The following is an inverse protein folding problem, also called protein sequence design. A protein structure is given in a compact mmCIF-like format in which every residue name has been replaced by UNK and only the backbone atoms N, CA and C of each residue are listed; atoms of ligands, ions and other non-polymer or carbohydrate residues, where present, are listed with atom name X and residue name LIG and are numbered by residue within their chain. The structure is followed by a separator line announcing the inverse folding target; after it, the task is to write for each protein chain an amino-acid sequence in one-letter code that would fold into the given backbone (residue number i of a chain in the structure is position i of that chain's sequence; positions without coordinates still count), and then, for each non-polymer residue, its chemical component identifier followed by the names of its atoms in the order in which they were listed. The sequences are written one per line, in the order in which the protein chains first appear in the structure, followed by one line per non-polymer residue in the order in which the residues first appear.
data_IF_056092508434
#
_entry.id   IF_056092508434
#
_cell.length_a   1.000
_cell.length_b   1.000
_cell.length_c   1.000
_cell.angle_alpha   90.00
_cell.angle_beta   90.00
_cell.angle_gamma   90.00
#
_symmetry.space_group_name_H-M   'P 1'
#
loop_
_entity.id
_entity.type
_entity.pdbx_description
1 polymer ?
#
# COMPACT_ATOMS: atom_id res chain seq x y z
N UNK A 1 1.91 1.81 -15.95
CA UNK A 1 1.39 2.77 -14.55
C UNK A 1 1.39 1.90 -13.61
N UNK A 2 1.74 2.20 -12.50
CA UNK A 2 0.86 1.75 -11.44
C UNK A 2 -1.04 1.66 -11.55
N UNK A 3 -1.36 0.60 -11.30
CA UNK A 3 -2.96 1.22 -11.39
C UNK A 3 -2.99 2.07 -10.20
N UNK A 4 -3.43 3.20 -10.44
CA UNK A 4 -4.17 4.25 -9.53
C UNK A 4 -5.50 3.93 -8.84
N UNK A 5 -5.46 4.03 -7.83
CA UNK A 5 -6.81 3.23 -6.95
C UNK A 5 -8.24 3.93 -7.26
N UNK A 6 -8.27 4.83 -8.70
CA UNK A 6 -9.25 5.37 -9.48
C UNK A 6 -9.74 4.39 -9.93
N UNK A 7 -11.11 3.43 -9.08
CA UNK A 7 -11.64 2.20 -9.81
C UNK A 7 -11.94 1.35 -8.43
N UNK A 8 -11.52 1.49 -7.54
CA UNK A 8 -11.32 0.12 -6.30
C UNK A 8 -12.50 0.45 -5.62
N UNK A 9 -13.37 -1.18 -5.22
CA UNK A 9 -14.63 -0.56 -3.96
C UNK A 9 -13.65 0.08 -3.06
N UNK A 10 -14.91 0.96 -2.03
CA UNK A 10 -14.97 1.74 -1.26
C UNK A 10 -15.10 0.99 -0.17
N UNK A 11 -13.98 0.32 0.68
CA UNK A 11 -13.98 -0.15 1.74
C UNK A 11 -14.37 0.41 2.76
N UNK A 12 -14.73 1.34 2.50
CA UNK A 12 -15.62 2.11 4.04
C UNK A 12 -16.79 2.36 4.20
N UNK A 13 -17.62 1.59 3.21
CA UNK A 13 -19.27 1.03 3.13
C UNK A 13 -18.93 -0.30 4.33
N UNK A 14 -17.80 -1.06 4.77
CA UNK A 14 -17.67 -2.10 5.39
C UNK A 14 -17.34 -1.61 6.93
N UNK A 15 -18.30 -2.17 7.66
CA UNK A 15 -18.35 -1.66 8.98
C UNK A 15 -18.48 -3.05 10.00
N UNK A 16 -17.78 -3.24 11.00
CA UNK A 16 -17.92 -3.86 12.17
C UNK A 16 -19.25 -3.34 12.61
N UNK A 17 -20.06 -4.64 13.16
CA UNK A 17 -21.21 -4.50 14.00
C UNK A 17 -21.14 -3.38 15.27
N UNK A 18 -19.82 -3.53 16.06
CA UNK A 18 -19.72 -3.21 16.89
C UNK A 18 -18.46 -2.47 17.18
N UNK A 19 -18.28 -1.35 17.62
CA UNK A 19 -16.58 -0.85 17.51
C UNK A 19 -16.48 -0.55 18.90
N UNK A 20 -15.18 -0.99 19.04
CA UNK A 20 -14.52 -1.05 20.81
C UNK A 20 -13.60 0.29 20.64
N UNK A 21 -13.15 0.46 19.83
CA UNK A 21 -12.25 2.04 19.75
C UNK A 21 -12.76 3.49 19.48
N UNK A 22 -12.25 4.51 20.19
CA UNK A 22 -13.12 5.60 19.27
C UNK A 22 -12.99 6.03 18.36
N UNK A 23 -11.78 5.21 17.63
CA UNK A 23 -11.75 5.40 15.64
C UNK A 23 -12.79 4.90 15.04
N UNK A 24 -13.23 3.98 15.42
CA UNK A 24 -14.07 3.03 15.24
C UNK A 24 -15.72 3.49 15.47
N UNK A 25 -15.64 4.10 16.75
CA UNK A 25 -17.12 4.74 17.12
C UNK A 25 -16.82 6.18 16.54
N UNK A 26 -17.04 6.99 18.03
CA UNK A 26 -17.05 8.71 17.88
C UNK A 26 -17.11 9.08 16.95
N UNK A 27 -15.29 8.87 16.52
CA UNK A 27 -14.78 9.73 15.47
C UNK A 27 -14.49 9.31 14.13
N UNK A 28 -15.51 7.88 13.97
CA UNK A 28 -15.19 6.89 12.40
C UNK A 28 -15.65 8.11 11.35
N UNK A 29 -16.25 8.90 11.52
CA UNK A 29 -16.80 9.42 10.42
C UNK A 29 -15.47 10.41 10.09
N UNK A 30 -14.52 10.93 11.34
CA UNK A 30 -13.23 11.79 11.06
C UNK A 30 -12.02 10.54 10.06
N UNK A 31 -12.06 9.50 10.52
CA UNK A 31 -10.91 8.51 10.20
C UNK A 31 -11.30 7.75 9.09
N UNK A 32 -13.02 7.92 8.51
CA UNK A 32 -13.63 7.08 7.37
C UNK A 32 -12.36 7.32 6.66
N UNK A 33 -11.27 8.15 6.07
CA UNK A 33 -10.36 8.37 4.46
C UNK A 33 -9.58 7.31 4.28
N UNK A 34 -9.04 7.06 6.17
CA UNK A 34 -7.82 6.04 6.23
C UNK A 34 -8.58 4.74 6.19
N UNK A 35 -9.72 4.31 5.91
CA UNK A 35 -10.44 2.57 5.72
C UNK A 35 -9.60 1.91 4.78
N UNK A 36 -10.10 2.94 3.54
CA UNK A 36 -9.48 2.46 2.33
C UNK A 36 -7.89 2.18 2.39
N UNK A 37 -7.42 1.90 3.11
CA UNK A 37 -5.41 2.04 3.02
C UNK A 37 -4.94 1.22 4.61
N UNK A 38 -5.79 1.49 5.50
CA UNK A 38 -5.58 1.49 6.83
C UNK A 38 -6.34 -0.03 7.80
N UNK A 39 -7.48 -0.22 7.01
CA UNK A 39 -7.99 -1.28 7.53
C UNK A 39 -7.34 -3.05 7.58
N UNK A 40 -8.11 -3.92 7.78
CA UNK A 40 -7.40 -5.21 7.47
C UNK A 40 -7.95 -5.08 6.42
N UNK A 41 -9.10 -4.75 5.93
CA UNK A 41 -10.16 -5.52 5.02
C UNK A 41 -8.66 -4.38 3.62
N UNK A 42 -8.50 -3.66 3.88
CA UNK A 42 -7.23 -2.87 2.96
C UNK A 42 -5.97 -3.48 2.84
N UNK A 43 -5.48 -3.98 3.94
CA UNK A 43 -4.21 -5.07 3.85
C UNK A 43 -4.76 -6.34 3.06
N UNK A 44 -5.92 -7.22 3.72
CA UNK A 44 -5.91 -8.07 2.62
C UNK A 44 -5.97 -7.75 1.06
N UNK A 45 -6.98 -6.83 0.55
CA UNK A 45 -6.97 -5.81 -0.75
C UNK A 45 -5.22 -5.77 -1.38
N UNK A 46 -4.37 -5.04 -0.70
CA UNK A 46 -3.24 -5.11 -1.00
C UNK A 46 -2.12 -6.50 -1.21
N UNK A 47 -2.45 -7.57 -0.26
CA UNK A 47 -2.15 -8.87 -0.58
C UNK A 47 -2.28 -8.94 -1.66
N UNK A 48 -3.71 -9.23 -1.79
CA UNK A 48 -4.37 -9.99 -3.41
C UNK A 48 -3.55 -9.29 -4.44
N UNK A 49 -3.56 -7.70 -4.57
CA UNK A 49 -3.00 -6.93 -5.47
C UNK A 49 -1.60 -7.15 -5.84
N UNK A 50 -0.49 -7.78 -4.57
CA UNK A 50 1.06 -7.94 -4.29
C UNK A 50 0.64 -9.45 -5.32
N UNK A 51 0.01 -9.97 -4.97
CA UNK A 51 0.19 -11.82 -5.74
C UNK A 51 -0.49 -12.01 -6.80
N UNK A 52 -1.22 -10.91 -7.49
CA UNK A 52 -1.70 -11.22 -8.90
C UNK A 52 -0.93 -9.95 -9.70
N UNK A 53 -0.29 -9.08 -9.16
CA UNK A 53 0.89 -8.28 -9.96
C UNK A 53 2.29 -9.46 -10.12
N UNK A 54 2.47 -9.88 -9.12
CA UNK A 54 3.64 -10.82 -9.28
C UNK A 54 3.78 -12.26 -10.42
N UNK A 55 2.01 -13.03 -9.79
CA UNK A 55 1.32 -13.49 -11.42
C UNK A 55 1.79 -13.16 -12.53
N UNK A 56 1.42 -11.86 -12.92
CA UNK A 56 1.44 -11.13 -14.32
C UNK A 56 3.23 -10.81 -14.66
N UNK A 57 4.01 -10.50 -13.78
CA UNK A 57 5.20 -9.86 -13.80
C UNK A 57 6.13 -11.60 -14.18
N UNK A 58 5.94 -12.28 -13.66
CA UNK A 58 6.24 -13.32 -13.77
C UNK A 58 6.23 -14.48 -14.79
N UNK A 59 5.06 -13.91 -15.48
CA UNK A 59 4.38 -14.96 -16.71
C UNK A 59 4.75 -13.96 -17.85
N UNK A 60 4.74 -12.40 -17.64
CA UNK A 60 5.09 -11.54 -18.50
C UNK A 60 6.98 -11.46 -19.11
N UNK A 61 7.60 -11.67 -17.66
CA UNK A 61 8.88 -11.69 -17.90
C UNK A 61 9.73 -12.87 -18.59
N UNK A 62 8.63 -13.90 -18.75
CA UNK A 62 9.18 -15.11 -19.51
C UNK A 62 10.06 -15.52 -18.43
N UNK A 63 10.29 -15.64 -17.10
CA UNK A 63 10.84 -15.76 -16.04
C UNK A 63 11.12 -17.43 -16.20
N UNK A 64 9.85 -17.98 -15.97
CA UNK A 64 8.94 -19.27 -16.05
C UNK A 64 9.23 -19.57 -16.74
N UNK A 65 10.04 -21.04 -17.17
CA UNK A 65 9.97 -22.14 -17.64
C UNK A 65 8.56 -22.97 -18.15
N UNK A 66 8.33 -22.43 -19.62
CA UNK A 66 6.94 -23.10 -19.86
C UNK A 66 5.23 -22.65 -19.26
N UNK A 67 6.15 -21.34 -18.10
CA UNK A 67 4.20 -20.56 -17.75
C UNK A 67 3.84 -19.98 -19.15
N UNK A 68 2.27 -19.69 -19.56
CA UNK A 68 2.07 -18.97 -20.55
C UNK A 68 2.57 -17.42 -20.17
N UNK A 69 2.19 -16.52 -21.15
CA UNK A 69 1.77 -15.23 -21.22
C UNK A 69 0.44 -14.86 -21.12
N UNK A 70 -0.01 -14.22 -20.22
CA UNK A 70 -1.42 -13.81 -19.88
C UNK A 70 -1.37 -12.64 -21.13
N UNK A 71 -2.32 -12.40 -21.52
CA UNK A 71 -3.57 -11.76 -22.43
C UNK A 71 -3.82 -10.49 -22.38
N UNK A 72 -4.18 -9.25 -22.43
CA UNK A 72 -4.40 -7.86 -21.99
C UNK A 72 -5.92 -8.22 -20.93
N UNK A 73 -7.22 -9.30 -21.75
CA UNK A 73 -8.09 -9.34 -20.93
C UNK A 73 -7.83 -10.02 -19.98
N UNK A 74 -7.15 -11.38 -19.97
CA UNK A 74 -6.72 -11.98 -18.68
C UNK A 74 -5.75 -11.09 -17.00
N UNK A 75 -5.30 -10.54 -17.67
CA UNK A 75 -4.90 -9.29 -17.10
C UNK A 75 -5.50 -8.29 -16.09
N UNK A 76 -6.82 -7.62 -17.44
CA UNK A 76 -7.43 -6.78 -16.95
C UNK A 76 -8.37 -7.89 -15.65
N UNK A 77 -8.59 -9.07 -15.84
CA UNK A 77 -9.86 -9.63 -15.38
C UNK A 77 -9.30 -9.98 -13.63
N UNK A 78 -7.90 -9.79 -13.81
CA UNK A 78 -6.88 -10.29 -12.24
C UNK A 78 -7.42 -8.89 -11.50
N UNK A 79 -6.62 -8.23 -12.67
CA UNK A 79 -7.05 -6.57 -11.79
C UNK A 79 -8.48 -6.22 -11.26
N UNK A 80 -9.58 -6.55 -12.47
CA UNK A 80 -10.80 -6.63 -11.74
C UNK A 80 -11.09 -7.17 -10.49
N UNK A 81 -10.26 -8.51 -10.21
CA UNK A 81 -10.59 -9.35 -8.68
C UNK A 81 -9.96 -8.78 -7.98
N UNK A 82 -8.80 -7.63 -8.11
CA UNK A 82 -8.88 -7.13 -6.81
C UNK A 82 -9.38 -5.12 -6.48
N UNK A 83 -9.79 -4.77 -7.67
CA UNK A 83 -10.75 -3.35 -8.10
C UNK A 83 -11.88 -3.97 -7.26
N UNK A 84 -12.55 -5.06 -7.46
CA UNK A 84 -13.62 -5.59 -7.02
C UNK A 84 -13.62 -6.56 -5.12
N UNK A 85 -12.75 -5.81 -4.60
CA UNK A 85 -11.94 -6.59 -3.73
C UNK A 85 -13.47 -6.03 -2.71
N UNK A 86 -14.38 -6.34 -1.79
CA UNK A 86 -16.01 -5.50 -1.27
C UNK A 86 -15.96 -6.69 -0.40
N UNK A 87 -17.49 -6.50 0.34
CA UNK A 87 -18.21 -7.21 1.37
C UNK A 87 -18.11 -8.81 1.35
N UNK A 88 -18.13 -8.75 -0.36
CA UNK A 88 -18.29 -10.64 -0.39
C UNK A 88 -16.70 -11.10 0.24
N UNK A 89 -15.70 -10.60 -1.42
CA UNK A 89 -14.35 -10.97 -0.44
C UNK A 89 -13.73 -11.08 0.57
N UNK A 90 -14.36 -10.14 1.67
CA UNK A 90 -13.88 -10.26 2.45
C UNK A 90 -14.80 -11.56 3.55
N UNK A 91 -15.61 -10.96 3.34
CA UNK A 91 -16.43 -13.06 4.23
C UNK A 91 -15.91 -13.86 3.35
N UNK A 92 -15.68 -14.32 2.80
CA UNK A 92 -15.15 -15.37 1.45
C UNK A 92 -13.53 -15.83 2.22
N UNK A 93 -13.11 -14.76 2.02
CA UNK A 93 -11.72 -14.75 2.52
C UNK A 93 -11.57 -14.99 4.17
N UNK A 94 -12.59 -14.82 4.97
CA UNK A 94 -12.37 -14.69 6.45
C UNK A 94 -12.98 -16.58 6.93
N UNK A 95 -13.71 -16.84 5.43
CA UNK A 95 -14.18 -18.07 5.82
C UNK A 95 -12.89 -19.52 5.65
N UNK A 96 -12.23 -18.44 4.10
CA UNK A 96 -10.94 -19.53 3.95
C UNK A 96 -10.27 -19.56 5.34
N UNK A 97 -9.86 -18.22 5.87
CA UNK A 97 -8.44 -18.16 7.00
C UNK A 97 -9.08 -19.37 8.27
N UNK A 98 -10.44 -19.36 8.27
CA UNK A 98 -10.98 -20.14 9.06
C UNK A 98 -10.63 -21.28 9.48
N UNK A 99 -10.89 -22.09 8.18
CA UNK A 99 -9.86 -23.41 7.68
C UNK A 99 -8.56 -23.73 7.85
N UNK A 100 -7.89 -22.59 7.36
CA UNK A 100 -6.31 -22.37 6.87
C UNK A 100 -5.57 -22.28 8.21
N UNK A 101 -6.17 -21.54 9.34
CA UNK A 101 -5.43 -20.41 10.40
C UNK A 101 -3.99 -19.66 9.55
N UNK A 102 -4.12 -19.58 8.64
CA UNK A 102 -3.37 -18.55 7.75
C UNK A 102 -3.72 -17.41 7.11
N UNK A 103 -3.53 -16.59 7.42
CA UNK A 103 -3.58 -14.97 6.78
C UNK A 103 -3.22 -14.76 4.91
N UNK A 104 -2.00 -14.93 5.24
CA UNK A 104 -1.54 -14.87 3.35
C UNK A 104 -1.87 -16.27 2.70
N UNK A 105 -1.90 -17.13 3.35
CA UNK A 105 -2.41 -18.75 2.74
C UNK A 105 -4.03 -18.28 1.84
N UNK A 106 -4.81 -17.71 2.88
CA UNK A 106 -6.17 -17.42 2.83
C UNK A 106 -6.54 -16.43 1.39
N UNK A 107 -5.88 -15.42 0.92
CA UNK A 107 -5.19 -14.55 0.04
C UNK A 107 -5.07 -15.65 -0.83
N UNK A 108 -4.10 -16.60 -1.09
CA UNK A 108 -3.72 -17.55 -2.16
C UNK A 108 -4.80 -18.56 -2.51
N UNK A 109 -5.86 -18.86 -1.80
CA UNK A 109 -7.18 -19.69 -1.93
C UNK A 109 -7.96 -18.96 -2.81
N UNK A 110 -8.38 -17.48 -2.26
CA UNK A 110 -8.95 -16.74 -3.12
C UNK A 110 -8.67 -16.39 -4.19
N UNK A 111 -7.34 -16.49 -4.43
CA UNK A 111 -6.69 -16.43 -5.71
C UNK A 111 -7.19 -17.29 -6.86
N UNK A 112 -6.72 -18.42 -6.17
CA UNK A 112 -6.48 -19.56 -7.43
C UNK A 112 -8.46 -19.70 -7.03
N UNK A 113 -9.15 -19.46 -6.53
CA UNK A 113 -10.56 -19.54 -6.98
C UNK A 113 -10.75 -18.68 -7.88
N UNK A 114 -10.89 -17.33 -7.99
CA UNK A 114 -10.69 -16.73 -8.99
C UNK A 114 -10.32 -16.67 -10.14
N UNK A 115 -8.99 -17.66 -10.45
CA UNK A 115 -7.96 -18.36 -11.71
C UNK A 115 -9.32 -19.06 -12.04
N UNK A 116 -9.94 -20.19 -11.39
CA UNK A 116 -10.34 -21.04 -11.93
C UNK A 116 -11.84 -20.38 -12.26
N UNK A 117 -12.42 -19.69 -11.59
CA UNK A 117 -13.93 -19.34 -12.18
C UNK A 117 -13.58 -18.09 -13.46
N UNK A 118 -12.43 -17.91 -13.80
CA UNK A 118 -11.94 -17.33 -14.93
C UNK A 118 -12.59 -18.13 -16.65
N UNK A 119 -12.51 -19.16 -16.42
CA UNK A 119 -13.00 -20.13 -17.95
C UNK A 119 -14.45 -19.62 -17.68
N UNK A 120 -15.39 -19.27 -16.79
CA UNK A 120 -16.93 -18.67 -17.07
C UNK A 120 -17.02 -17.19 -17.00
N UNK A 121 -15.61 -16.64 -17.58
CA UNK A 121 -15.92 -15.12 -17.51
C UNK A 121 -15.98 -14.46 -18.75
N UNK A 122 -16.87 -13.76 -19.06
CA UNK A 122 -17.03 -13.10 -20.47
C UNK A 122 -16.34 -12.47 -21.25
N UNK A 123 -15.52 -12.55 -22.12
CA UNK A 123 -14.72 -11.79 -22.81
C UNK A 123 -12.97 -11.96 -22.20
N UNK A 124 -13.23 -12.89 -20.81
CA UNK A 124 -11.51 -13.25 -21.29
C UNK A 124 -10.97 -14.39 -22.17
N UNK A 125 -10.22 -14.20 -22.36
CA UNK A 125 -10.04 -14.74 -23.91
C UNK A 125 -8.35 -14.93 -23.38
N UNK A 126 -7.42 -16.08 -23.98
CA UNK A 126 -5.90 -16.16 -23.75
C UNK A 126 -5.09 -15.20 -25.35
N UNK A 127 -4.19 -15.51 -25.45
CA UNK A 127 -2.78 -14.36 -26.17
C UNK A 127 -3.35 -14.97 -27.53
N UNK A 128 -3.80 -16.33 -27.76
CA UNK A 128 -4.23 -16.39 -28.95
C UNK A 128 -5.41 -16.65 -29.18
N UNK A 129 -6.25 -16.05 -28.62
CA UNK A 129 -7.50 -15.78 -28.76
C UNK A 129 -8.28 -17.01 -28.59
N UNK A 130 -7.82 -18.02 -28.24
CA UNK A 130 -8.80 -19.01 -27.23
C UNK A 130 -9.38 -19.09 -26.43
N UNK A 131 -9.47 -20.42 -25.13
CA UNK A 131 -9.81 -20.28 -23.74
C UNK A 131 -8.74 -19.86 -22.90
N UNK A 132 -8.97 -19.04 -22.09
CA UNK A 132 -7.91 -18.19 -21.05
C UNK A 132 -7.21 -19.34 -20.55
N UNK A 133 -6.25 -19.15 -20.18
CA UNK A 133 -5.02 -20.15 -19.58
C UNK A 133 -4.86 -19.83 -18.04
N UNK A 134 -6.10 -18.84 -17.63
CA UNK A 134 -6.12 -18.51 -15.68
C UNK A 134 -5.74 -20.26 -15.35
N UNK A 135 -7.05 -20.91 -15.59
CA UNK A 135 -6.87 -22.34 -14.53
C UNK A 135 -6.23 -22.87 -14.66
N UNK A 136 -4.83 -22.62 -15.42
CA UNK A 136 -3.50 -23.39 -15.44
C UNK A 136 -2.62 -23.08 -14.72
N UNK A 137 -2.80 -21.43 -14.12
CA UNK A 137 -1.69 -21.46 -13.45
C UNK A 137 -2.03 -20.58 -12.14
N UNK A 138 -2.75 -21.94 -11.54
CA UNK A 138 -2.85 -21.81 -10.27
C UNK A 138 -1.82 -22.12 -9.13
N UNK A 139 -0.80 -22.89 -9.63
CA UNK A 139 0.27 -22.95 -8.95
C UNK A 139 1.47 -22.41 -9.21
N UNK A 140 1.42 -21.13 -10.06
CA UNK A 140 2.36 -20.22 -9.74
C UNK A 140 1.90 -19.22 -9.01
N UNK A 141 0.44 -19.03 -8.15
CA UNK A 141 0.35 -18.17 -7.01
C UNK A 141 1.36 -18.21 -6.21
N UNK A 142 1.60 -17.43 -5.51
CA UNK A 142 2.60 -17.08 -4.24
C UNK A 142 3.96 -18.26 -4.70
N UNK A 143 4.31 -18.45 -5.65
CA UNK A 143 5.57 -19.13 -6.24
C UNK A 143 6.64 -18.46 -6.08
N UNK A 144 7.66 -19.21 -5.53
CA UNK A 144 9.06 -18.86 -4.21
C UNK A 144 9.19 -17.84 -3.23
N UNK A 145 7.85 -17.40 -3.28
CA UNK A 145 7.89 -15.88 -2.38
C UNK A 145 7.70 -16.70 -0.58
N UNK A 146 7.90 -15.91 0.61
CA UNK A 146 7.42 -16.12 1.61
C UNK A 146 6.31 -15.34 2.25
N UNK A 147 5.75 -15.44 3.31
CA UNK A 147 4.62 -14.40 3.80
C UNK A 147 4.61 -13.18 3.62
N UNK A 148 5.77 -13.02 3.96
CA UNK A 148 6.45 -11.53 4.39
C UNK A 148 7.07 -11.20 3.32
N UNK A 149 7.25 -11.43 1.77
CA UNK A 149 7.40 -11.18 0.62
C UNK A 149 5.96 -10.53 0.33
N UNK A 150 5.24 -10.68 0.35
CA UNK A 150 3.85 -9.86 0.27
C UNK A 150 3.43 -9.04 1.37
N UNK A 151 3.45 -9.84 2.60
CA UNK A 151 3.28 -8.74 3.42
C UNK A 151 4.10 -7.12 3.42
N UNK A 152 5.38 -7.15 3.89
CA UNK A 152 6.11 -6.05 3.49
C UNK A 152 5.35 -5.26 2.58
N UNK A 153 5.31 -5.47 1.06
CA UNK A 153 4.84 -4.59 -0.15
C UNK A 153 3.49 -4.04 0.00
N UNK A 154 2.73 -5.07 0.99
CA UNK A 154 1.37 -4.73 1.14
C UNK A 154 1.08 -3.38 2.05
N UNK A 155 2.16 -3.61 2.88
CA UNK A 155 2.08 -2.65 4.01
C UNK A 155 2.93 -1.51 3.75
N UNK A 156 4.05 -1.10 2.68
CA UNK A 156 4.62 0.24 1.73
C UNK A 156 3.32 0.45 1.44
N UNK A 157 2.61 -0.50 0.03
CA UNK A 157 1.14 0.12 -0.61
C UNK A 157 0.30 1.03 0.29
N UNK A 158 -0.07 0.64 1.31
CA UNK A 158 -0.98 1.00 2.13
C UNK A 158 -0.93 1.99 3.11
N UNK A 159 0.24 2.20 3.66
CA UNK A 159 0.92 2.80 4.43
C UNK A 159 1.42 4.53 3.33
N UNK A 160 1.92 4.10 2.16
CA UNK A 160 1.87 5.19 1.49
C UNK A 160 0.86 5.47 0.78
N UNK A 161 0.03 4.91 0.73
CA UNK A 161 -1.78 5.53 0.26
C UNK A 161 -2.31 6.36 1.43
N UNK A 162 -2.01 5.39 2.63
CA UNK A 162 -2.76 7.21 3.79
C UNK A 162 -1.83 7.93 4.00
N UNK A 163 -0.86 7.68 3.90
CA UNK A 163 -0.10 9.32 3.46
C UNK A 163 -0.36 10.13 2.75
N UNK A 164 -0.31 9.36 1.54
CA UNK A 164 0.37 10.58 0.31
C UNK A 164 -1.72 11.05 -0.09
N UNK A 165 -2.44 10.58 0.08
CA UNK A 165 -4.21 10.54 -0.11
C UNK A 165 -5.28 11.07 1.19
N UNK A 166 -4.60 11.18 2.49
CA UNK A 166 -5.21 11.90 3.58
C UNK A 166 -3.98 11.97 4.45
N UNK A 167 -3.18 12.07 4.94
CA UNK A 167 -2.12 13.08 5.66
C UNK A 167 -1.63 13.83 5.36
N UNK A 168 -1.07 13.95 3.91
CA UNK A 168 -0.40 14.56 3.13
C UNK A 168 -1.46 16.05 2.85
N UNK A 169 -2.23 15.89 2.40
CA UNK A 169 -3.32 16.75 1.87
C UNK A 169 -4.00 17.99 3.31
N UNK A 170 -4.44 16.80 4.12
CA UNK A 170 -4.69 17.69 5.88
C UNK A 170 -3.51 18.40 6.32
N UNK A 171 -2.26 17.99 6.01
CA UNK A 171 -1.04 18.42 7.05
C UNK A 171 -1.00 19.64 5.66
N UNK A 172 -1.26 19.43 4.67
CA UNK A 172 -0.87 20.93 3.84
C UNK A 172 -1.88 21.75 4.25
N UNK A 173 -2.80 21.26 4.25
CA UNK A 173 -4.08 22.34 4.34
C UNK A 173 -3.74 23.38 5.97
N UNK A 174 -3.40 22.37 7.28
CA UNK A 174 -3.34 22.98 7.76
C UNK A 174 -2.03 24.19 7.65
N UNK A 175 -1.24 23.74 7.14
CA UNK A 175 0.18 25.05 6.69
C UNK A 175 -0.79 25.98 5.74
N UNK A 176 -1.56 25.99 5.26
CA UNK A 176 -1.89 26.92 4.44
C UNK A 176 -2.74 27.76 5.25
N UNK A 177 -4.03 27.14 6.00
CA UNK A 177 -4.45 27.63 7.27
C UNK A 177 -4.03 28.97 7.64
N UNK A 178 -2.97 28.43 8.58
CA UNK A 178 -1.71 28.92 9.67
C UNK A 178 -1.38 30.30 8.76
N UNK A 179 -0.48 29.80 7.16
CA UNK A 179 0.01 30.57 6.32
C UNK A 179 -0.72 31.96 6.24
N UNK A 180 -2.18 31.74 5.87
CA UNK A 180 -3.11 32.66 5.57
C UNK A 180 -3.44 33.89 6.77
N UNK A 181 -3.48 33.15 8.18
CA UNK A 181 -3.63 33.71 9.01
C UNK A 181 -2.33 34.60 9.53
N UNK A 182 -0.93 34.11 9.10
CA UNK A 182 0.03 35.12 9.21
C UNK A 182 0.19 36.09 8.75
N UNK A 183 -0.55 35.78 7.14
CA UNK A 183 -0.78 37.14 5.96
C UNK A 183 -1.91 38.22 6.70
N UNK A 184 -3.04 37.48 7.28
CA UNK A 184 -4.36 38.39 7.65
C UNK A 184 -3.55 39.20 8.77
N UNK A 185 -3.06 38.66 9.52
CA UNK A 185 -2.52 39.35 10.82
C UNK A 185 -1.36 39.89 10.84
N UNK A 186 -0.33 39.97 9.52
CA UNK A 186 1.29 40.91 9.59
C UNK A 186 0.95 41.88 10.53
N UNK A 187 -0.15 43.14 10.58
CA UNK A 187 0.18 44.18 10.53
C UNK A 187 -0.53 44.76 12.00
N UNK A 188 -0.45 43.32 13.04
CA UNK A 188 -1.41 43.14 14.23
C UNK A 188 -0.45 42.72 15.21
N UNK A 189 -0.27 44.05 15.84
CA UNK A 189 0.78 44.60 16.82
C UNK A 189 0.81 44.06 17.92
N UNK A 190 1.71 43.35 18.28
CA UNK A 190 1.39 42.61 20.25
C UNK A 190 2.44 42.75 20.85
N UNK A 191 2.76 42.45 21.95
CA UNK A 191 3.75 42.59 22.97
C UNK A 191 4.71 41.33 22.80
N UNK A 192 6.13 41.15 22.21
CA UNK A 192 6.70 39.70 22.20
C UNK A 192 6.54 39.57 24.11
N UNK A 193 7.23 38.40 24.49
CA UNK A 193 7.95 38.28 25.72
C UNK A 193 9.26 37.48 25.50
N UNK A 194 10.23 37.53 26.17
CA UNK A 194 11.42 36.69 26.72
C UNK A 194 11.67 36.23 27.93
N UNK A 195 11.64 35.25 28.21
CA UNK A 195 12.14 34.43 29.76
C UNK A 195 10.23 34.95 30.87
N UNK A 196 9.58 35.34 29.92
CA UNK A 196 7.86 35.83 30.76
C UNK A 196 7.84 37.29 30.97
N UNK A 197 9.12 38.06 30.23
CA UNK A 197 9.02 39.49 30.77
C UNK A 197 8.84 39.74 29.16
N UNK A 198 8.13 41.10 29.39
CA UNK A 198 7.96 42.32 28.30
C UNK A 198 8.95 42.33 27.79
N UNK A 199 9.40 42.64 26.16
CA UNK A 199 10.20 42.15 25.24
C UNK A 199 9.70 43.32 24.14
N UNK A 200 10.78 43.28 23.02
CA UNK A 200 10.55 44.48 21.66
C UNK A 200 8.56 43.72 21.18
N UNK A 201 8.07 44.77 20.21
CA UNK A 201 6.98 44.88 19.67
C UNK A 201 7.22 43.59 18.79
N UNK A 202 6.34 43.02 18.25
CA UNK A 202 5.93 41.46 17.14
C UNK A 202 4.52 41.58 16.60
N UNK A 203 4.55 40.89 15.65
CA UNK A 203 2.91 40.76 15.73
C UNK A 203 2.38 39.49 15.39
N UNK A 204 1.30 39.67 15.40
CA UNK A 204 0.64 38.01 15.62
C UNK A 204 0.75 37.58 14.38
N UNK A 205 1.12 37.39 12.94
CA UNK A 205 1.02 37.20 12.34
C UNK A 205 2.39 36.87 12.18
N UNK A 206 3.40 37.45 12.66
CA UNK A 206 4.82 36.81 13.00
C UNK A 206 4.50 35.38 13.51
N UNK A 207 3.68 35.28 14.77
CA UNK A 207 4.13 34.17 15.47
C UNK A 207 3.08 32.98 15.11
N UNK A 208 2.11 33.09 14.10
CA UNK A 208 1.82 32.50 12.66
C UNK A 208 2.48 31.83 11.81
N UNK A 209 3.59 32.57 11.74
CA UNK A 209 4.16 32.13 10.26
C UNK A 209 5.41 31.25 11.01
N UNK A 210 5.43 31.39 12.29
CA UNK A 210 6.89 30.37 12.78
C UNK A 210 6.23 28.92 12.93
N UNK A 211 5.15 28.93 13.21
CA UNK A 211 4.42 27.67 13.87
C UNK A 211 3.84 26.89 12.13
N UNK A 212 3.37 27.93 10.92
CA UNK A 212 3.60 27.31 9.85
C UNK A 212 5.04 27.25 9.27
N UNK A 213 5.77 27.65 9.21
CA UNK A 213 7.27 27.48 8.96
C UNK A 213 7.92 26.09 9.59
N UNK A 214 7.60 26.00 10.94
CA UNK A 214 8.09 24.72 11.35
C UNK A 214 7.48 23.31 10.75
N UNK A 215 6.00 23.62 10.71
CA UNK A 215 5.00 22.60 10.28
C UNK A 215 5.27 22.31 8.93
N UNK A 216 5.42 22.88 7.95
CA UNK A 216 6.01 22.98 6.53
C UNK A 216 7.19 22.28 6.38
N UNK A 217 8.02 22.71 7.47
CA UNK A 217 9.60 21.61 7.73
C UNK A 217 9.33 20.10 7.93
N UNK A 218 8.42 19.97 8.24
CA UNK A 218 7.91 18.47 9.13
C UNK A 218 7.08 17.57 7.60
N UNK A 219 6.15 18.61 7.54
CA UNK A 219 5.62 18.05 5.84
C UNK A 219 7.13 17.58 4.77
N UNK A 220 7.39 18.46 4.34
CA UNK A 220 8.73 18.11 3.75
C UNK A 220 9.47 16.52 4.39
N UNK A 221 9.46 16.40 5.45
CA UNK A 221 10.17 15.17 5.54
C UNK A 221 9.49 13.78 5.60
N UNK A 222 8.29 13.83 5.82
CA UNK A 222 7.25 13.05 5.14
C UNK A 222 6.96 12.87 3.64
N UNK A 223 7.10 13.62 3.38
CA UNK A 223 6.94 13.92 1.50
C UNK A 223 8.37 13.03 0.53
N UNK A 224 9.88 13.27 1.94
CA UNK A 224 10.83 12.31 1.27
C UNK A 224 10.73 11.48 1.91
N UNK A 225 9.65 10.14 2.04
CA UNK A 225 9.71 9.14 2.53
C UNK A 225 10.09 7.97 1.50
N UNK A 226 11.13 7.27 1.38
CA UNK A 226 11.35 6.24 0.67
C UNK A 226 10.75 4.78 1.02
N UNK A 227 9.25 4.56 0.60
CA UNK A 227 8.87 3.33 0.71
C UNK A 227 9.40 2.00 0.63
N UNK A 228 10.57 1.53 1.32
CA UNK A 228 11.34 0.71 0.68
C UNK A 228 10.29 -0.80 0.88
N UNK A 229 10.88 -1.96 -0.16
CA UNK A 229 10.12 -2.85 -0.19
C UNK A 229 11.60 -4.27 -0.75
N UNK A 230 10.86 -5.88 -0.69
CA UNK A 230 11.58 -6.27 -0.88
C UNK A 230 10.70 -7.74 -1.21
N UNK A 231 11.43 -8.65 -2.25
CA UNK A 231 10.75 -10.19 -3.03
C UNK A 231 12.22 -10.76 -3.21
N UNK A 232 12.40 -11.71 -2.45
CA UNK A 232 13.81 -11.97 -2.40
C UNK A 232 13.64 -13.92 -1.39
N UNK A 233 12.45 -14.19 -1.00
CA UNK A 233 12.23 -15.58 -0.52
C UNK A 233 12.75 -15.44 1.33
N UNK A 234 11.65 -16.62 1.55
CA UNK A 234 12.22 -16.95 2.97
C UNK A 234 13.50 -16.34 4.13
N UNK A 235 14.52 -16.18 3.21
CA UNK A 235 15.93 -16.17 4.05
C UNK A 235 16.62 -14.74 3.37
N UNK A 236 15.49 -14.31 2.27
CA UNK A 236 16.52 -13.09 1.65
C UNK A 236 17.52 -13.17 0.64
N UNK A 237 17.62 -14.53 -0.09
CA UNK A 237 18.92 -14.60 -0.38
C UNK A 237 18.32 -15.05 -2.01
N UNK A 238 17.19 -15.63 -2.29
CA UNK A 238 16.31 -16.07 -3.79
C UNK A 238 16.32 -17.58 -3.48
N UNK A 239 17.10 -18.01 -2.63
CA UNK A 239 17.27 -19.73 -2.22
C UNK A 239 16.53 -20.50 -3.05
N UNK A 240 15.06 -20.67 -3.02
CA UNK A 240 14.12 -21.29 -3.56
C UNK A 240 13.87 -20.69 -4.86
N UNK A 241 13.79 -19.58 -5.66
CA UNK A 241 14.28 -18.91 -7.45
C UNK A 241 15.28 -19.76 -7.86
N UNK A 242 16.79 -19.26 -7.38
CA UNK A 242 17.37 -19.71 -7.96
C UNK A 242 17.80 -21.33 -7.88
N UNK A 243 17.09 -22.16 -6.78
CA UNK A 243 17.06 -23.57 -7.83
C UNK A 243 16.42 -24.64 -8.26
N UNK A 244 15.12 -23.46 -8.24
CA UNK A 244 14.09 -23.32 -9.63
C UNK A 244 14.77 -23.11 -10.95
N UNK A 245 15.22 -21.95 -11.17
CA UNK A 245 15.66 -21.36 -12.28
C UNK A 245 16.88 -20.72 -12.30
N UNK A 246 18.04 -21.23 -12.32
CA UNK A 246 18.95 -21.15 -12.09
C UNK A 246 19.62 -19.84 -13.32
N UNK A 247 19.07 -19.33 -14.20
CA UNK A 247 19.80 -19.28 -15.70
C UNK A 247 19.19 -17.67 -15.19
N UNK A 248 18.17 -17.33 -14.73
CA UNK A 248 17.20 -15.89 -14.23
C UNK A 248 18.23 -15.04 -13.28
N UNK A 249 18.26 -13.97 -13.70
CA UNK A 249 18.50 -12.66 -12.76
C UNK A 249 17.62 -12.22 -12.01
N UNK A 250 17.23 -13.11 -10.57
CA UNK A 250 16.74 -12.89 -9.64
C UNK A 250 16.09 -11.26 -8.72
N UNK A 251 17.66 -10.77 -9.31
CA UNK A 251 17.94 -9.31 -8.40
C UNK A 251 16.88 -8.04 -9.74
N UNK A 252 17.09 -8.82 -10.62
CA UNK A 252 17.22 -7.34 -12.00
C UNK A 252 15.08 -8.09 -11.63
N UNK A 253 14.97 -9.03 -11.81
CA UNK A 253 13.50 -9.29 -11.42
C UNK A 253 12.52 -9.01 -10.14
N UNK A 254 13.31 -9.39 -9.21
CA UNK A 254 12.83 -8.82 -7.83
C UNK A 254 12.80 -7.23 -7.92
N UNK A 255 13.84 -6.47 -8.20
CA UNK A 255 14.02 -4.89 -8.14
C UNK A 255 12.91 -4.43 -9.30
N UNK A 256 12.74 -5.04 -10.44
CA UNK A 256 11.78 -4.68 -11.48
C UNK A 256 9.98 -4.78 -11.27
N UNK A 257 10.05 -5.91 -10.23
CA UNK A 257 8.58 -5.91 -9.45
C UNK A 257 8.29 -4.94 -8.75
N UNK A 258 9.46 -4.54 -7.76
CA UNK A 258 9.10 -3.67 -6.14
C UNK A 258 8.78 -2.30 -7.21
N UNK A 259 9.77 -1.61 -7.97
CA UNK A 259 9.65 -0.62 -8.97
C UNK A 259 8.46 -0.54 -9.46
N UNK A 260 8.09 -1.81 -9.88
CA UNK A 260 6.78 -1.72 -10.57
C UNK A 260 5.45 -1.50 -9.50
N UNK A 261 5.50 -1.95 -8.61
CA UNK A 261 4.65 -1.01 -7.57
C UNK A 261 4.84 0.20 -6.96
N UNK A 262 5.40 0.88 -7.74
CA UNK A 262 6.02 2.06 -7.24
C UNK A 262 7.05 2.48 -6.30
N UNK A 263 7.11 1.50 -5.59
CA UNK A 263 8.08 1.24 -4.13
C UNK A 263 9.44 1.29 -4.39
N UNK A 264 10.39 1.30 -3.53
CA UNK A 264 11.85 1.34 -3.72
C UNK A 264 12.23 0.10 -3.30
N UNK A 265 12.93 -0.35 -4.00
CA UNK A 265 13.81 -1.78 -4.06
C UNK A 265 14.88 -1.69 -2.73
N UNK A 266 14.69 -2.86 -1.49
CA UNK A 266 15.54 -3.03 -0.84
C UNK A 266 16.26 -4.62 -0.83
N UNK A 267 18.13 -3.99 -1.55
CA UNK A 267 18.75 -5.29 -1.97
C UNK A 267 18.94 -6.80 -1.38
N UNK A 268 18.69 -5.37 0.08
CA UNK A 268 19.83 -6.33 1.45
C UNK A 268 18.65 -6.71 2.58
N UNK A 269 18.40 -8.30 2.93
CA UNK A 269 17.23 -8.06 3.76
C UNK A 269 17.60 -9.71 4.14
N UNK A 270 17.10 -9.59 5.18
CA UNK A 270 16.24 -11.34 5.76
C UNK A 270 15.07 -11.68 5.30
N UNK A 271 14.44 -12.60 5.97
CA UNK A 271 13.12 -13.09 5.27
C UNK A 271 12.25 -11.55 5.76
N UNK A 272 12.11 -11.05 6.91
CA UNK A 272 11.87 -9.66 6.46
C UNK A 272 12.62 -8.44 6.57
N UNK A 273 11.42 -7.64 5.55
CA UNK A 273 12.41 -5.88 5.83
C UNK A 273 12.20 -5.29 6.88
N UNK A 274 12.82 -4.35 7.22
CA UNK A 274 13.50 -4.35 8.89
C UNK A 274 12.72 -3.01 9.47
N UNK A 275 12.03 -2.97 8.04
CA UNK A 275 10.59 -1.73 8.66
C UNK A 275 11.78 -0.24 9.00
N UNK A 276 12.70 0.06 9.04
CA UNK A 276 13.59 1.12 9.49
C UNK A 276 12.66 2.71 8.89
N UNK A 277 12.17 2.12 7.68
CA UNK A 277 11.53 3.72 6.95
C UNK A 277 10.23 3.59 7.54
N UNK A 278 9.66 2.44 8.09
CA UNK A 278 8.36 2.68 9.27
C UNK A 278 8.38 3.54 10.11
N UNK A 279 9.86 3.50 11.40
CA UNK A 279 10.26 3.71 11.72
C UNK A 279 10.20 5.26 11.91
N UNK A 280 11.04 5.81 10.95
CA UNK A 280 11.27 7.12 10.10
C UNK A 280 10.29 7.72 9.68
N UNK A 281 9.27 7.01 9.01
CA UNK A 281 8.13 7.85 8.82
C UNK A 281 7.31 8.28 9.91
N UNK A 282 7.02 7.56 11.65
CA UNK A 282 6.54 7.19 12.07
C UNK A 282 6.60 8.67 13.21
N UNK A 283 8.00 8.50 13.53
CA UNK A 283 8.72 10.19 13.72
C UNK A 283 8.15 11.06 13.02
N UNK A 284 8.84 11.25 11.96
CA UNK A 284 8.73 11.99 11.22
C UNK A 284 6.80 12.85 11.59
N UNK A 285 5.83 11.62 11.15
CA UNK A 285 4.62 12.07 11.51
C UNK A 285 4.28 12.78 12.79
N UNK A 286 5.22 11.82 13.80
CA UNK A 286 4.93 12.08 15.69
C UNK A 286 5.60 13.95 15.70
N UNK A 287 6.25 13.91 15.01
CA UNK A 287 7.00 15.59 15.15
C UNK A 287 6.31 16.78 14.11
N UNK A 288 5.24 16.34 13.56
CA UNK A 288 4.41 17.16 12.82
C UNK A 288 3.09 17.96 14.08
N UNK A 289 2.82 16.30 14.40
CA UNK A 289 1.53 16.41 15.75
C UNK A 289 2.47 17.14 17.02
#
# INVERSE_FOLDING_TARGET
QPATMSGMVDLSAVSPAIALGPLDGRYRAVAAPLVNHLSEAALNRARLQVEVEWLIHLTDGGVLPGAPRLSETEKSYLRGVVEDFGAEEIAELGAIEAETRHDVKAVEYLLKRRLAAAAQAPGVVGADGGPTVLPTVGEIVHIFCTSEDINNLSYALTIRGAVEQVWLPAARGLVEDLAAMAHEHADAAMLARTHGQPATPTTLGKEMAVLAHRLRRQVRRVEATEYLGKINGATGTFGAHVVSVPGADWQAVGRGFVEHLGLTWNPLTTQIESHDWQAELYSDVARFN
#
